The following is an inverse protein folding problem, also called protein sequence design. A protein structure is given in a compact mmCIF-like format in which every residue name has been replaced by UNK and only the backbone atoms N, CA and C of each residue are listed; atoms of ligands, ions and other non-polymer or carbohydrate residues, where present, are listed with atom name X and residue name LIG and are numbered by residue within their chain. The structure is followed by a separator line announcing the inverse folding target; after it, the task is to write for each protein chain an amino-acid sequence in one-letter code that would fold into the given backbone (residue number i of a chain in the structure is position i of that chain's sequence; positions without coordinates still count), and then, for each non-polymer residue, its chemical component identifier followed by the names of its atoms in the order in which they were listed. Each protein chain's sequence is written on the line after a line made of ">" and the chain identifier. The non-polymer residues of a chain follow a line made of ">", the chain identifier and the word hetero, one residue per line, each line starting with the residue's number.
data_IF_559022569811
#
_entry.id   IF_559022569811
#
_cell.length_a   1.000
_cell.length_b   1.000
_cell.length_c   1.000
_cell.angle_alpha   90.00
_cell.angle_beta   90.00
_cell.angle_gamma   90.00
#
_symmetry.space_group_name_H-M   'P 1'
#
loop_
_entity.id
_entity.type
_entity.pdbx_description
1 polymer ?
#
# COMPACT_ATOMS: atom_id res chain seq x y z
N UNK A 1 -17.24 -36.95 46.68
CA UNK A 1 -15.92 -37.17 46.70
C UNK A 1 -15.20 -35.86 45.88
N UNK A 2 -14.43 -34.90 47.15
CA UNK A 2 -13.47 -34.41 46.23
C UNK A 2 -12.22 -34.15 45.92
N UNK A 3 -11.69 -34.37 44.66
CA UNK A 3 -10.71 -34.09 44.26
C UNK A 3 -9.88 -33.05 44.31
N UNK A 4 -8.94 -33.56 45.50
CA UNK A 4 -8.19 -31.96 46.09
C UNK A 4 -6.32 -32.40 45.22
N UNK A 5 -6.60 -31.40 44.12
CA UNK A 5 -6.03 -31.55 43.84
C UNK A 5 -4.17 -31.12 44.14
N UNK A 6 -3.42 -31.47 43.91
CA UNK A 6 -2.07 -31.31 44.72
C UNK A 6 -1.77 -29.80 44.12
N UNK A 7 -0.71 -29.16 45.78
CA UNK A 7 -0.60 -27.81 45.32
C UNK A 7 0.46 -27.63 44.85
N UNK A 8 1.47 -28.80 43.96
CA UNK A 8 2.40 -28.95 42.95
C UNK A 8 2.12 -28.88 41.86
N UNK A 9 0.69 -29.22 41.37
CA UNK A 9 -0.09 -29.64 40.24
C UNK A 9 -0.87 -28.14 40.09
N UNK A 10 -1.28 -27.53 40.89
CA UNK A 10 -1.73 -25.91 40.80
C UNK A 10 -0.63 -24.72 40.35
N UNK A 11 0.72 -25.24 41.12
CA UNK A 11 1.70 -24.07 41.00
C UNK A 11 2.03 -24.46 39.51
N UNK A 12 2.78 -25.46 39.04
CA UNK A 12 2.79 -25.98 37.67
C UNK A 12 2.25 -25.40 36.21
N UNK A 13 1.01 -25.80 36.54
CA UNK A 13 -0.22 -25.20 35.50
C UNK A 13 -0.04 -23.65 35.69
N UNK A 14 0.18 -22.92 36.88
CA UNK A 14 0.08 -21.40 37.14
C UNK A 14 1.46 -21.22 36.43
N UNK A 15 2.76 -21.63 35.87
CA UNK A 15 3.79 -21.37 35.49
C UNK A 15 3.65 -21.59 33.82
N UNK A 16 2.77 -22.94 33.82
CA UNK A 16 2.72 -22.84 32.21
C UNK A 16 2.00 -22.08 31.71
N UNK A 17 0.66 -21.66 32.17
CA UNK A 17 -0.62 -20.42 31.40
C UNK A 17 0.96 -19.11 31.74
N UNK A 18 1.46 -18.47 32.66
CA UNK A 18 2.32 -17.90 32.36
C UNK A 18 3.24 -17.36 31.09
N UNK A 19 4.12 -18.52 31.36
CA UNK A 19 5.04 -18.80 29.64
C UNK A 19 4.31 -18.53 28.67
N UNK A 20 3.13 -19.31 28.26
CA UNK A 20 2.15 -19.52 27.02
C UNK A 20 1.80 -18.07 26.83
N UNK A 21 1.63 -17.20 27.90
CA UNK A 21 0.82 -15.55 28.13
C UNK A 21 2.00 -14.71 27.58
N UNK A 22 3.40 -14.88 28.05
CA UNK A 22 4.86 -14.25 28.09
C UNK A 22 5.03 -14.50 26.38
N UNK A 23 4.86 -15.76 26.10
CA UNK A 23 5.49 -16.32 24.84
C UNK A 23 4.47 -15.08 23.81
N UNK A 24 2.98 -15.48 23.82
CA UNK A 24 2.33 -15.20 22.98
C UNK A 24 2.26 -13.69 22.59
N UNK A 25 2.90 -12.61 23.84
CA UNK A 25 2.65 -11.40 23.74
C UNK A 25 4.10 -10.76 23.16
N UNK A 26 5.40 -11.78 23.16
CA UNK A 26 6.51 -11.73 22.95
C UNK A 26 6.41 -11.66 21.27
N UNK A 27 5.97 -13.20 20.90
CA UNK A 27 5.52 -13.26 19.54
C UNK A 27 4.79 -12.13 18.89
N UNK A 28 4.17 -11.58 19.84
CA UNK A 28 2.62 -10.32 18.98
C UNK A 28 4.05 -9.24 18.68
N UNK A 29 4.47 -8.87 19.95
CA UNK A 29 5.45 -7.27 19.52
C UNK A 29 6.58 -7.81 18.82
N UNK A 30 6.94 -9.06 18.34
CA UNK A 30 7.96 -9.13 17.05
C UNK A 30 7.23 -9.17 15.99
N UNK A 31 6.27 -9.79 15.41
CA UNK A 31 5.46 -9.55 14.60
C UNK A 31 5.27 -7.91 13.99
N UNK A 32 4.43 -7.63 15.02
CA UNK A 32 4.28 -5.55 14.84
C UNK A 32 5.73 -4.89 14.47
N UNK A 33 6.68 -5.75 15.36
CA UNK A 33 7.67 -4.70 14.78
C UNK A 33 8.78 -4.97 13.46
N UNK A 34 8.42 -6.66 13.14
CA UNK A 34 8.67 -7.17 11.57
C UNK A 34 7.99 -6.23 10.43
N UNK A 35 6.39 -5.85 10.62
CA UNK A 35 5.68 -4.87 10.30
C UNK A 35 5.65 -4.00 9.70
N UNK A 36 6.28 -2.71 11.18
CA UNK A 36 6.40 -2.16 11.19
C UNK A 36 8.18 -1.27 10.36
N UNK A 37 8.71 -2.23 9.99
CA UNK A 37 10.28 -2.22 9.75
C UNK A 37 10.41 -2.33 8.09
N UNK A 38 8.48 -2.83 7.66
CA UNK A 38 8.71 -2.90 5.76
C UNK A 38 8.50 -1.77 4.95
N UNK A 39 9.86 -1.59 4.20
CA UNK A 39 9.62 -0.03 3.51
C UNK A 39 9.27 -0.78 2.03
N UNK A 40 8.57 -0.31 1.24
CA UNK A 40 7.81 -0.59 0.20
C UNK A 40 8.44 0.87 -0.69
N UNK A 41 9.81 0.52 -1.21
CA UNK A 41 9.74 1.38 -2.70
C UNK A 41 10.41 0.97 -3.77
N UNK A 42 9.37 1.39 -4.63
CA UNK A 42 8.80 0.87 -6.29
C UNK A 42 8.95 1.92 -6.86
N UNK A 43 8.85 2.01 -8.17
CA UNK A 43 8.81 2.38 -9.59
C UNK A 43 8.17 1.07 -10.54
N UNK A 44 6.84 1.82 -11.04
CA UNK A 44 6.10 0.94 -12.11
C UNK A 44 6.10 2.06 -13.63
N UNK A 45 6.99 1.76 -14.94
CA UNK A 45 6.13 2.03 -16.00
C UNK A 45 4.89 1.99 -16.18
N UNK A 46 3.82 2.58 -17.05
CA UNK A 46 2.31 2.41 -16.76
C UNK A 46 2.07 3.25 -18.51
N UNK A 47 1.18 2.44 -18.77
CA UNK A 47 0.39 3.29 -20.25
C UNK A 47 -1.13 2.68 -19.96
N UNK A 48 -1.74 3.68 -19.79
CA UNK A 48 -3.11 3.31 -19.55
C UNK A 48 -4.09 4.21 -20.82
N UNK A 49 -5.13 3.40 -20.99
CA UNK A 49 -6.15 4.03 -21.64
C UNK A 49 -7.04 3.86 -21.62
N UNK A 50 -8.10 5.11 -21.71
CA UNK A 50 -9.99 4.99 -21.99
C UNK A 50 -10.28 6.15 -22.97
N UNK A 51 -11.00 5.24 -23.63
CA UNK A 51 -11.52 6.18 -25.12
C UNK A 51 -10.35 6.51 -25.60
N UNK A 52 -10.20 7.85 -26.13
CA UNK A 52 -9.48 8.29 -26.84
C UNK A 52 -7.71 9.04 -26.19
N UNK A 53 -8.42 9.14 -24.84
CA UNK A 53 -7.32 9.81 -23.94
C UNK A 53 -6.07 7.96 -23.36
N UNK A 54 -5.37 8.76 -23.61
CA UNK A 54 -3.79 7.61 -22.27
C UNK A 54 -3.02 8.84 -21.75
N UNK A 55 -2.49 7.99 -21.04
CA UNK A 55 -1.69 8.25 -20.26
C UNK A 55 -0.12 7.69 -20.13
N UNK A 56 1.32 7.86 -20.29
CA UNK A 56 2.23 6.97 -20.24
C UNK A 56 2.98 7.97 -19.44
N UNK A 57 3.01 6.77 -17.96
CA UNK A 57 3.74 7.46 -17.24
C UNK A 57 5.01 6.35 -16.43
N UNK A 58 5.17 6.68 -15.09
CA UNK A 58 5.79 6.51 -14.24
C UNK A 58 5.24 6.64 -12.67
N UNK A 59 5.13 5.43 -12.15
CA UNK A 59 4.51 5.84 -10.85
C UNK A 59 5.75 5.28 -9.68
N UNK A 60 6.15 5.95 -8.90
CA UNK A 60 6.97 5.67 -7.78
C UNK A 60 5.87 5.41 -7.03
N UNK A 61 5.98 4.78 -6.02
CA UNK A 61 5.64 4.49 -4.79
C UNK A 61 6.38 3.83 -3.62
N UNK A 62 6.49 4.82 -2.52
CA UNK A 62 6.89 5.12 -1.46
C UNK A 62 6.61 5.07 0.15
N UNK A 63 6.37 3.59 1.06
CA UNK A 63 4.98 3.08 1.90
C UNK A 63 6.17 3.27 3.26
N UNK A 64 6.39 3.76 4.52
CA UNK A 64 7.20 3.15 5.40
C UNK A 64 6.23 3.90 6.63
N UNK A 65 6.18 2.68 8.02
CA UNK A 65 5.53 3.39 9.48
C UNK A 65 4.60 4.06 9.16
N UNK A 66 3.31 3.08 8.15
CA UNK A 66 1.90 3.81 7.76
C UNK A 66 1.67 4.65 7.36
N UNK A 67 2.81 5.65 6.78
CA UNK A 67 3.07 6.63 5.83
C UNK A 67 3.49 6.35 4.59
N UNK A 68 3.16 7.09 3.52
CA UNK A 68 3.73 7.33 2.58
C UNK A 68 3.06 8.43 1.60
N UNK A 69 3.68 7.99 -0.06
CA UNK A 69 3.80 8.97 -0.96
C UNK A 69 3.78 8.15 -2.70
N UNK A 70 2.77 8.56 -2.91
CA UNK A 70 2.87 7.98 -4.63
C UNK A 70 3.22 9.40 -5.69
N UNK A 71 4.05 9.10 -6.24
CA UNK A 71 4.44 9.68 -7.60
C UNK A 71 4.32 9.24 -9.00
N UNK A 72 3.23 10.48 -9.70
CA UNK A 72 2.98 9.74 -10.67
C UNK A 72 3.68 11.17 -11.80
N UNK A 73 4.43 10.76 -12.91
CA UNK A 73 5.40 11.51 -14.00
C UNK A 73 5.56 11.05 -15.38
N UNK A 74 4.81 11.61 -15.95
CA UNK A 74 4.31 11.37 -17.30
C UNK A 74 3.93 12.68 -18.88
N UNK A 75 2.88 11.71 -19.55
CA UNK A 75 2.57 12.71 -20.96
C UNK A 75 1.27 12.02 -20.84
N UNK A 76 0.38 13.18 -20.53
CA UNK A 76 -1.44 12.79 -20.67
C UNK A 76 -1.79 13.13 -22.34
N UNK A 77 -2.27 12.04 -23.36
CA UNK A 77 -2.56 12.44 -24.52
C UNK A 77 -4.19 12.63 -24.36
N UNK A 78 -4.30 14.03 -24.59
CA UNK A 78 -6.18 13.88 -24.87
C UNK A 78 -6.89 13.37 -26.06
N UNK A 79 -7.95 13.68 -26.02
CA UNK A 79 -8.58 13.02 -27.32
C UNK A 79 -8.69 13.61 -28.74
N UNK A 80 -8.35 14.90 -28.61
CA UNK A 80 -7.64 15.28 -29.71
C UNK A 80 -6.23 15.75 -30.09
N UNK A 81 -5.27 14.51 -29.51
CA UNK A 81 -3.69 14.56 -29.80
C UNK A 81 -3.23 15.28 -28.96
N UNK A 82 -3.32 16.50 -28.38
CA UNK A 82 -2.55 17.57 -27.69
C UNK A 82 -2.16 16.78 -26.24
N UNK A 83 -0.75 16.87 -26.20
CA UNK A 83 0.21 16.33 -24.87
C UNK A 83 0.06 17.13 -23.50
N UNK A 84 0.20 16.69 -22.72
CA UNK A 84 0.37 17.72 -21.13
C UNK A 84 1.02 16.99 -20.71
N UNK A 85 2.17 17.18 -19.95
CA UNK A 85 2.90 16.73 -19.26
C UNK A 85 2.42 16.56 -17.59
N UNK A 86 2.13 15.87 -17.48
CA UNK A 86 2.01 15.20 -15.86
C UNK A 86 2.84 15.31 -14.97
N UNK A 87 3.04 15.84 -13.45
CA UNK A 87 3.45 15.59 -12.55
C UNK A 87 2.37 15.86 -11.17
N UNK A 88 2.47 14.28 -10.66
CA UNK A 88 1.33 14.52 -9.41
C UNK A 88 2.09 13.97 -7.99
N UNK A 89 2.08 14.76 -6.93
CA UNK A 89 2.64 13.59 -5.86
C UNK A 89 1.14 13.52 -4.69
N UNK A 90 0.88 12.58 -4.27
CA UNK A 90 -0.02 12.20 -3.25
C UNK A 90 0.14 11.56 -2.15
N UNK A 91 0.33 12.36 -0.82
CA UNK A 91 0.74 11.79 0.15
C UNK A 91 -0.76 11.15 0.92
N UNK A 92 -0.24 9.48 1.38
CA UNK A 92 -1.46 9.13 2.14
C UNK A 92 -0.68 8.26 3.79
N UNK A 93 -1.30 8.04 4.10
CA UNK A 93 -1.95 6.82 4.98
C UNK A 93 -2.26 5.61 4.89
N UNK A 94 -1.18 4.69 5.55
CA UNK A 94 -1.81 3.26 5.19
C UNK A 94 -2.13 2.53 6.78
N UNK A 95 -2.91 1.49 6.63
CA UNK A 95 -3.18 0.06 7.57
C UNK A 95 -2.48 -1.37 6.67
N UNK A 96 -2.34 -2.08 7.69
CA UNK A 96 -2.21 -3.37 6.13
C UNK A 96 -2.79 -4.07 7.51
N UNK A 97 -3.60 -4.63 6.84
CA UNK A 97 -4.21 -6.31 7.23
C UNK A 97 -3.84 -7.73 6.39
N UNK A 98 -2.96 -8.27 6.51
CA UNK A 98 -2.59 -9.18 6.28
C UNK A 98 -1.98 -8.97 4.35
N UNK A 99 -2.43 -9.23 3.20
CA UNK A 99 -2.04 -8.69 2.01
C UNK A 99 -3.09 -7.32 1.76
N UNK A 100 -3.87 -7.05 2.29
CA UNK A 100 -4.66 -5.64 2.21
C UNK A 100 -4.61 -4.32 2.87
N UNK A 101 -4.20 -3.40 1.93
CA UNK A 101 -3.48 -2.45 2.57
C UNK A 101 -4.59 -1.54 2.08
N UNK A 102 -4.90 -0.83 3.30
CA UNK A 102 -5.84 0.11 3.71
C UNK A 102 -5.68 1.47 3.33
N UNK A 103 -5.77 2.41 2.71
CA UNK A 103 -4.75 3.31 1.94
C UNK A 103 -5.58 4.73 1.86
N UNK A 104 -5.40 5.70 2.69
CA UNK A 104 -6.40 6.98 2.68
C UNK A 104 -5.47 7.96 2.08
N UNK A 105 -5.37 8.47 1.39
CA UNK A 105 -4.83 9.86 0.52
C UNK A 105 -4.84 11.42 1.30
N UNK A 106 -4.10 11.88 1.78
CA UNK A 106 -4.25 12.71 2.59
C UNK A 106 -3.95 14.42 1.82
N UNK A 107 -3.60 14.30 0.44
CA UNK A 107 -3.86 15.37 0.00
C UNK A 107 -2.59 15.25 -1.75
N UNK A 108 -3.20 15.53 -2.53
CA UNK A 108 -2.36 15.79 -3.96
C UNK A 108 -1.71 17.35 -4.05
N UNK A 109 -1.01 17.52 -4.58
CA UNK A 109 0.07 18.74 -5.17
C UNK A 109 0.33 18.16 -6.64
N UNK A 110 -0.74 18.73 -7.75
CA UNK A 110 -0.42 18.41 -9.65
C UNK A 110 0.37 19.42 -9.91
N UNK A 111 1.42 19.69 -11.08
CA UNK A 111 1.98 20.99 -11.71
C UNK A 111 0.85 20.96 -12.99
N UNK A 112 -0.29 20.29 -13.05
CA UNK A 112 -1.64 20.61 -14.42
C UNK A 112 -2.96 21.15 -13.43
N UNK A 113 -3.22 22.42 -14.20
CA UNK A 113 -4.91 22.83 -13.76
C UNK A 113 -5.73 21.71 -14.16
N UNK A 114 -6.56 21.44 -13.28
CA UNK A 114 -7.64 20.62 -13.42
C UNK A 114 -7.84 20.73 -14.83
N UNK A 115 -8.27 22.29 -15.33
CA UNK A 115 -8.90 22.66 -16.44
C UNK A 115 -8.32 22.08 -17.96
N UNK A 116 -6.65 21.67 -18.36
CA UNK A 116 -6.11 21.06 -18.64
C UNK A 116 -5.76 19.78 -18.62
N UNK A 117 -6.77 18.52 -18.17
CA UNK A 117 -6.89 17.71 -18.45
C UNK A 117 -9.00 17.34 -18.09
N UNK A 118 -8.85 16.47 -18.88
CA UNK A 118 -9.76 15.65 -18.91
C UNK A 118 -10.97 15.24 -17.66
N UNK A 119 -11.91 14.77 -17.35
CA UNK A 119 -12.65 14.50 -16.21
C UNK A 119 -11.72 12.81 -15.39
N UNK A 120 -11.61 12.22 -17.36
CA UNK A 120 -11.51 10.77 -17.05
C UNK A 120 -10.03 10.51 -17.28
N UNK A 121 -9.24 11.75 -16.40
CA UNK A 121 -7.57 11.60 -16.49
C UNK A 121 -7.64 10.62 -15.21
N UNK A 122 -8.64 11.04 -13.96
CA UNK A 122 -8.73 9.79 -13.04
C UNK A 122 -8.91 8.92 -13.18
N UNK A 123 -9.56 8.22 -14.16
CA UNK A 123 -9.49 6.38 -14.51
C UNK A 123 -8.63 5.77 -14.82
N UNK A 124 -7.52 6.77 -15.53
CA UNK A 124 -6.09 6.68 -16.68
C UNK A 124 -5.25 6.16 -15.34
N UNK A 125 -5.32 6.82 -13.75
CA UNK A 125 -4.33 6.23 -12.74
C UNK A 125 -4.50 4.99 -12.29
N UNK A 126 -3.37 4.36 -11.66
CA UNK A 126 -3.21 3.21 -11.56
C UNK A 126 -3.85 3.38 -9.46
N UNK A 127 -3.96 4.26 -8.75
CA UNK A 127 -4.25 5.06 -7.61
C UNK A 127 -5.06 6.01 -7.64
N UNK A 128 -6.62 5.96 -7.19
CA UNK A 128 -7.35 6.45 -6.91
C UNK A 128 -7.29 8.13 -5.74
N UNK A 129 -5.89 8.62 -6.38
CA UNK A 129 -5.27 9.86 -5.61
C UNK A 129 -5.90 11.09 -5.47
N UNK A 130 -7.04 11.31 -6.74
CA UNK A 130 -7.88 12.02 -6.67
C UNK A 130 -8.89 12.70 -5.66
N UNK A 131 -9.21 11.34 -4.47
CA UNK A 131 -10.45 11.25 -3.80
C UNK A 131 -9.40 11.53 -2.41
N UNK A 132 -9.86 12.51 -1.76
CA UNK A 132 -9.13 12.49 -0.53
C UNK A 132 -10.08 11.81 0.74
N UNK A 133 -9.38 11.44 1.71
CA UNK A 133 -10.78 11.01 2.65
C UNK A 133 -11.62 9.53 2.80
N UNK A 134 -11.31 8.83 1.44
CA UNK A 134 -11.80 7.66 1.08
C UNK A 134 -10.84 6.75 1.65
N UNK A 135 -11.44 5.52 2.42
CA UNK A 135 -10.09 4.33 2.71
C UNK A 135 -10.61 3.14 1.06
N UNK A 136 -9.16 2.98 0.72
CA UNK A 136 -8.86 2.16 -0.91
C UNK A 136 -8.11 1.18 -0.50
N UNK A 137 -8.67 0.11 -0.94
CA UNK A 137 -8.12 -1.33 -0.30
C UNK A 137 -7.02 -1.53 -1.50
N UNK A 138 -5.86 -1.79 -1.43
CA UNK A 138 -4.81 -2.64 -2.44
C UNK A 138 -4.35 -3.81 -2.12
N UNK A 139 -4.23 -4.27 -2.67
CA UNK A 139 -3.41 -5.98 -2.39
C UNK A 139 -2.28 -5.58 -3.25
N UNK A 140 -1.40 -5.98 -1.73
CA UNK A 140 0.42 -5.72 -2.28
C UNK A 140 1.04 -7.44 -2.63
N UNK A 141 1.31 -7.96 -3.41
CA UNK A 141 2.15 -9.21 -3.52
C UNK A 141 3.46 -8.98 -4.09
N UNK A 142 4.62 -9.25 -2.99
CA UNK A 142 5.68 -9.04 -3.10
C UNK A 142 6.05 -10.40 -3.92
N UNK A 143 6.77 -10.11 -4.50
CA UNK A 143 7.18 -11.28 -6.09
C UNK A 143 8.54 -11.69 -5.40
N UNK A 144 9.05 -12.51 -6.04
CA UNK A 144 10.46 -13.32 -5.71
C UNK A 144 11.77 -12.44 -5.85
N UNK A 145 12.27 -11.73 -7.00
CA UNK A 145 12.89 -10.38 -7.17
C UNK A 145 12.75 -9.14 -6.19
N UNK A 146 11.58 -9.23 -5.07
CA UNK A 146 11.37 -7.76 -3.97
C UNK A 146 10.56 -7.05 -4.90
N UNK A 147 9.88 -7.21 -6.18
CA UNK A 147 9.28 -6.43 -6.70
C UNK A 147 7.84 -6.49 -6.19
N UNK A 148 6.37 -5.96 -6.23
CA UNK A 148 5.42 -5.63 -5.78
C UNK A 148 4.57 -6.02 -6.88
N UNK A 149 3.58 -7.14 -7.06
CA UNK A 149 2.44 -6.84 -8.10
C UNK A 149 1.03 -5.87 -7.06
N UNK A 150 0.77 -5.35 -7.53
CA UNK A 150 -0.50 -4.02 -6.92
C UNK A 150 -1.99 -4.02 -7.29
N UNK A 151 -2.40 -4.97 -6.57
CA UNK A 151 -3.66 -5.17 -7.56
C UNK A 151 -4.99 -4.01 -6.77
N UNK A 152 -6.08 -4.03 -7.41
CA UNK A 152 -7.20 -3.60 -6.13
C UNK A 152 -8.48 -4.89 -7.01
N UNK A 153 -9.53 -5.15 -6.00
CA UNK A 153 -10.63 -5.80 -6.77
C UNK A 153 -9.85 -6.96 -7.26
N UNK A 154 -9.03 -7.51 -6.79
CA UNK A 154 -8.34 -8.73 -7.99
C UNK A 154 -7.85 -8.52 -8.98
N UNK A 155 -8.51 -6.91 -9.52
CA UNK A 155 -7.23 -7.00 -11.19
C UNK A 155 -5.99 -6.22 -10.83
N UNK A 156 -5.46 -6.71 -12.07
CA UNK A 156 -3.88 -5.94 -11.74
C UNK A 156 -3.65 -4.48 -12.34
N UNK A 157 -3.03 -3.80 -11.15
CA UNK A 157 -2.95 -2.39 -11.26
C UNK A 157 -1.58 -1.84 -12.03
N UNK A 158 -0.55 -2.27 -11.16
CA UNK A 158 0.44 -2.14 -11.89
C UNK A 158 2.01 -2.92 -11.09
N UNK A 159 2.63 -3.81 -11.94
CA UNK A 159 4.07 -4.48 -11.27
C UNK A 159 5.27 -3.45 -11.21
N UNK A 160 5.73 -3.24 -9.72
CA UNK A 160 6.27 -2.20 -9.29
C UNK A 160 7.62 -2.95 -8.81
N UNK A 161 8.46 -2.34 -9.85
CA UNK A 161 9.95 -3.11 -9.85
C UNK A 161 10.73 -2.16 -8.12
N UNK A 162 11.14 -3.10 -6.92
CA UNK A 162 12.20 -2.28 -6.28
C UNK A 162 12.97 -1.52 -6.75
N UNK A 163 13.06 -0.05 -6.28
CA UNK A 163 14.10 0.77 -6.25
C UNK A 163 15.39 0.58 -5.20
N UNK A 164 16.28 -0.11 -5.74
CA UNK A 164 17.28 -0.23 -5.13
C UNK A 164 17.97 1.08 -4.23
N UNK A 165 18.47 1.13 -3.11
CA UNK A 165 18.57 2.18 -2.34
C UNK A 165 20.04 2.73 -3.15
N UNK A 166 20.20 4.10 -3.85
CA UNK A 166 22.02 4.68 -4.31
C UNK A 166 22.30 4.01 -2.78
#
# INVERSE_FOLDING_TARGET
>A
MQIRTPKNVKVTLFITTLLLLLFSTYSAIMMKKKSDDKIVHCMSAFDSHVDKSSLHATATLYLYRGKGSVQISGDYISPDGTHYPVKSVAGMIYHVDGQDYHVRFTGNNTTFRKDDVNKDFGLLLPFSISSTNIDYVYQFEMQNDGSYLIRQNGNALIMCKKISRP
#
